data_IF_788793345827
#
_entry.id   IF_788793345827
#
_cell.length_a   1.000
_cell.length_b   1.000
_cell.length_c   1.000
_cell.angle_alpha   90.00
_cell.angle_beta   90.00
_cell.angle_gamma   90.00
#
_symmetry.space_group_name_H-M   'P 1'
#
loop_
_entity.id
_entity.type
_entity.pdbx_description
1 polymer ?
#
# COMPACT_ATOMS: atom_id res chain seq x y z
N UNK A 1 0.16 -6.27 16.39
CA UNK A 1 0.81 -7.05 15.30
C UNK A 1 1.78 -8.22 16.50
N UNK A 2 2.12 -9.23 15.33
CA UNK A 2 2.51 -10.45 16.25
C UNK A 2 4.25 -10.17 16.22
N UNK A 3 4.58 -10.83 17.67
CA UNK A 3 6.15 -9.95 17.47
C UNK A 3 7.08 -10.55 16.85
N UNK A 4 6.73 -12.07 15.71
CA UNK A 4 7.87 -12.35 14.92
C UNK A 4 7.48 -11.14 13.41
N UNK A 5 6.35 -10.77 13.51
CA UNK A 5 5.85 -9.98 12.30
C UNK A 5 6.68 -8.79 12.26
N UNK A 6 6.95 -8.20 13.27
CA UNK A 6 7.85 -6.97 14.15
C UNK A 6 8.98 -7.18 13.72
N UNK A 7 9.82 -8.21 13.64
CA UNK A 7 11.08 -8.85 13.55
C UNK A 7 11.76 -8.83 12.06
N UNK A 8 10.56 -9.37 11.39
CA UNK A 8 10.48 -9.35 9.85
C UNK A 8 10.60 -8.58 8.99
N UNK A 9 9.61 -7.36 9.67
CA UNK A 9 9.60 -6.08 9.34
C UNK A 9 10.88 -5.19 9.26
N UNK A 10 11.29 -5.44 10.25
CA UNK A 10 12.82 -4.91 10.80
C UNK A 10 13.50 -5.00 10.16
N UNK A 11 14.14 -6.59 9.87
CA UNK A 11 14.79 -7.02 9.11
C UNK A 11 14.99 -6.61 7.52
N UNK A 12 13.36 -6.52 7.19
CA UNK A 12 13.21 -6.00 5.95
C UNK A 12 13.63 -4.63 5.59
N UNK A 13 13.41 -3.76 6.33
CA UNK A 13 13.74 -2.45 6.43
C UNK A 13 15.17 -1.72 6.17
N UNK A 14 16.02 -2.67 6.85
CA UNK A 14 17.64 -2.53 6.78
C UNK A 14 18.69 -3.30 6.05
N UNK A 15 18.17 -4.11 5.14
CA UNK A 15 18.79 -5.14 4.40
C UNK A 15 19.01 -4.00 2.80
N UNK A 16 19.81 -4.35 2.06
CA UNK A 16 20.64 -4.24 0.82
C UNK A 16 19.38 -4.96 0.14
N UNK A 17 19.28 -4.42 -0.85
CA UNK A 17 18.26 -4.22 -2.50
C UNK A 17 18.05 -5.77 -2.94
N UNK A 18 19.45 -6.30 -3.05
CA UNK A 18 20.08 -7.94 -3.54
C UNK A 18 19.39 -8.73 -2.53
N UNK A 19 19.33 -8.72 -1.22
CA UNK A 19 19.00 -9.51 -0.25
C UNK A 19 17.55 -9.31 -0.21
N UNK A 20 16.83 -8.14 -0.35
CA UNK A 20 15.44 -8.06 -0.55
C UNK A 20 14.56 -8.22 -1.75
N UNK A 21 15.42 -9.10 -2.68
CA UNK A 21 14.60 -9.13 -3.67
C UNK A 21 14.89 -10.46 -3.32
N UNK A 22 15.25 -11.32 -3.06
CA UNK A 22 15.85 -12.70 -2.54
C UNK A 22 14.40 -12.98 -1.49
N UNK A 23 14.36 -12.41 -0.51
CA UNK A 23 13.53 -12.11 -0.06
C UNK A 23 11.67 -12.63 -0.41
N UNK A 24 11.29 -11.27 -1.34
CA UNK A 24 10.65 -10.99 -2.09
C UNK A 24 10.33 -12.40 -2.90
N UNK A 25 11.15 -12.85 -4.00
CA UNK A 25 11.07 -14.06 -4.57
C UNK A 25 10.46 -15.55 -3.49
N UNK A 26 11.16 -15.31 -2.34
CA UNK A 26 11.01 -16.42 -1.38
C UNK A 26 9.09 -16.12 -0.95
N UNK A 27 8.95 -15.17 -0.74
CA UNK A 27 7.48 -14.85 -0.49
C UNK A 27 6.40 -15.22 -2.08
N UNK A 28 6.78 -14.44 -3.31
CA UNK A 28 6.31 -15.06 -4.61
C UNK A 28 5.73 -16.48 -4.41
N UNK A 29 7.49 -17.16 -4.12
CA UNK A 29 7.37 -18.81 -4.35
C UNK A 29 6.79 -19.82 -3.33
N UNK A 30 6.53 -19.29 -2.43
CA UNK A 30 6.36 -20.53 -0.97
C UNK A 30 5.45 -20.00 0.33
N UNK A 31 5.17 -18.31 -0.13
CA UNK A 31 3.67 -18.54 0.82
C UNK A 31 2.96 -18.70 0.20
N UNK A 32 1.53 -19.65 0.20
CA UNK A 32 0.35 -19.85 -0.26
C UNK A 32 0.03 -18.30 -0.93
N UNK A 33 -0.23 -18.41 -2.27
CA UNK A 33 -0.32 -17.43 -2.89
C UNK A 33 -1.86 -16.72 -2.28
N UNK A 34 -2.01 -15.95 -1.25
CA UNK A 34 -3.27 -15.60 -1.20
C UNK A 34 -3.78 -14.06 -2.40
N UNK A 35 -4.49 -14.81 -3.02
CA UNK A 35 -5.25 -13.65 -3.62
C UNK A 35 -5.91 -12.79 -3.23
N UNK A 36 -6.17 -11.72 -3.61
CA UNK A 36 -6.99 -10.91 -3.72
C UNK A 36 -8.57 -11.16 -3.02
N UNK A 37 -9.03 -12.18 -3.16
CA UNK A 37 -10.00 -12.55 -2.69
C UNK A 37 -9.93 -13.14 -1.31
N UNK A 38 -8.63 -13.85 -0.71
CA UNK A 38 -8.05 -14.38 0.42
C UNK A 38 -7.99 -13.11 1.29
N UNK A 39 -8.44 -12.24 1.01
CA UNK A 39 -8.47 -11.16 2.04
C UNK A 39 -9.35 -11.14 2.43
N UNK A 40 -9.82 -10.82 4.18
CA UNK A 40 -11.20 -10.69 4.80
C UNK A 40 -11.64 -9.37 4.06
N UNK A 41 -12.85 -9.26 3.80
CA UNK A 41 -13.48 -7.97 3.79
C UNK A 41 -14.46 -7.79 4.54
N UNK A 42 -13.84 -6.58 5.71
CA UNK A 42 -14.65 -6.08 6.31
C UNK A 42 -15.33 -4.93 6.57
N UNK A 43 -16.62 -4.94 6.59
CA UNK A 43 -17.45 -3.53 6.72
C UNK A 43 -16.41 -1.88 7.03
N UNK A 44 -16.72 -1.19 6.25
CA UNK A 44 -16.02 0.37 6.74
C UNK A 44 -16.24 0.49 8.24
N UNK A 45 -15.47 1.23 9.11
CA UNK A 45 -15.17 1.90 10.46
C UNK A 45 -16.03 3.30 10.17
N UNK A 46 -16.38 4.06 11.37
CA UNK A 46 -16.96 4.92 11.33
C UNK A 46 -15.64 6.17 11.21
N UNK A 47 -14.27 5.54 10.91
CA UNK A 47 -13.31 6.87 10.13
C UNK A 47 -13.02 6.32 9.18
N UNK A 48 -13.67 5.15 8.64
CA UNK A 48 -13.51 4.61 7.41
C UNK A 48 -14.40 5.97 6.38
N UNK A 49 -15.83 5.47 6.73
CA UNK A 49 -16.79 5.95 6.36
C UNK A 49 -16.61 7.76 6.67
N UNK A 50 -15.92 8.12 7.22
CA UNK A 50 -15.88 9.76 7.51
C UNK A 50 -14.95 9.74 6.70
N UNK A 51 -14.10 9.43 6.03
CA UNK A 51 -12.80 9.61 5.12
C UNK A 51 -13.49 9.45 3.69
N UNK A 52 -14.39 8.40 3.48
CA UNK A 52 -15.15 8.13 2.33
C UNK A 52 -16.04 9.35 1.84
N UNK A 53 -16.74 9.97 3.33
CA UNK A 53 -17.82 11.47 2.83
C UNK A 53 -16.83 12.37 2.42
N UNK A 54 -15.70 12.45 3.47
CA UNK A 54 -14.91 13.67 2.72
C UNK A 54 -14.57 13.88 1.33
N UNK A 55 -14.08 12.89 1.01
CA UNK A 55 -13.34 12.70 -0.19
C UNK A 55 -14.37 13.22 -1.08
N UNK A 56 -15.80 12.47 -1.41
CA UNK A 56 -17.02 12.47 -1.94
C UNK A 56 -17.67 14.28 -1.78
N UNK A 57 -17.08 14.78 -1.20
CA UNK A 57 -17.52 15.99 -0.72
C UNK A 57 -16.48 17.10 -0.87
N UNK A 58 -14.97 16.56 -1.27
CA UNK A 58 -13.81 17.65 -1.64
C UNK A 58 -14.18 17.70 -3.28
N UNK A 59 -14.08 19.10 -3.49
CA UNK A 59 -13.98 19.22 -5.05
C UNK A 59 -12.30 19.07 -5.52
N UNK A 60 -11.49 19.17 -4.81
CA UNK A 60 -10.77 18.84 -5.31
C UNK A 60 -9.94 17.22 -5.27
N UNK A 61 -10.87 16.84 -4.88
CA UNK A 61 -10.68 15.03 -5.20
C UNK A 61 -10.94 14.54 -6.17
N UNK A 62 -11.90 15.75 -7.20
CA UNK A 62 -12.78 15.18 -7.75
C UNK A 62 -12.02 15.44 -9.32
N UNK A 63 -11.51 16.57 -9.68
CA UNK A 63 -10.09 16.55 -10.37
C UNK A 63 -9.27 15.69 -10.46
N UNK A 64 -9.12 15.29 -11.69
CA UNK A 64 -7.79 14.32 -11.49
C UNK A 64 -7.21 14.89 -13.37
N UNK A 65 -5.71 14.81 -13.06
CA UNK A 65 -4.99 15.58 -13.81
C UNK A 65 -4.24 14.35 -14.54
N UNK A 66 -3.47 14.32 -15.64
CA UNK A 66 -2.63 13.31 -15.76
C UNK A 66 -1.12 12.91 -15.20
N UNK A 67 -0.75 11.86 -15.57
CA UNK A 67 0.41 11.83 -14.48
C UNK A 67 1.47 12.45 -15.19
N UNK A 68 1.50 12.89 -16.02
CA UNK A 68 2.89 13.85 -16.73
C UNK A 68 2.27 15.39 -16.44
N UNK A 69 1.28 15.67 -15.87
CA UNK A 69 0.95 16.93 -15.89
C UNK A 69 0.64 17.23 -13.74
N UNK A 70 0.71 15.87 -13.20
CA UNK A 70 0.90 15.62 -12.19
C UNK A 70 2.44 15.78 -11.70
N UNK A 71 2.91 15.27 -12.26
CA UNK A 71 4.70 15.66 -12.09
C UNK A 71 5.57 16.83 -12.53
N UNK A 72 4.66 17.53 -13.87
CA UNK A 72 5.53 18.63 -13.51
C UNK A 72 4.79 19.92 -12.58
N UNK A 73 3.34 19.50 -11.99
CA UNK A 73 2.87 20.68 -10.98
C UNK A 73 3.59 20.35 -9.46
N UNK A 74 4.21 19.04 -9.49
CA UNK A 74 5.04 18.30 -8.42
C UNK A 74 6.55 18.90 -8.71
N UNK A 75 7.05 19.56 -9.55
CA UNK A 75 8.42 19.86 -9.92
C UNK A 75 9.33 18.50 -9.84
N UNK A 76 8.95 17.30 -10.34
CA UNK A 76 8.88 15.84 -10.62
C UNK A 76 9.20 15.61 -12.05
N UNK A 77 9.26 16.44 -13.32
CA UNK A 77 9.62 16.16 -14.61
C UNK A 77 11.45 16.31 -14.75
#
# INVERSE_FOLDING_TARGET
MDAIKERIVGAVSIMDEDAAKEVWNFIIDYIPKHTWSDIEEVEPDEWDKAMITDIQTNPDCKEFVSEAEALKELELD
#
